data_IF_250386648503
#
_entry.id   IF_250386648503
#
_cell.length_a   1.000
_cell.length_b   1.000
_cell.length_c   1.000
_cell.angle_alpha   90.00
_cell.angle_beta   90.00
_cell.angle_gamma   90.00
#
_symmetry.space_group_name_H-M   'P 1'
#
loop_
_entity.id
_entity.type
_entity.pdbx_description
1 polymer ?
#
# COMPACT_ATOMS: atom_id res chain seq x y z
N UNK A 1 23.58 4.42 -36.99
CA UNK A 1 22.22 5.00 -35.90
C UNK A 1 22.13 4.85 -34.54
N UNK A 2 22.51 5.73 -34.14
CA UNK A 2 22.33 5.68 -32.26
C UNK A 2 21.51 5.25 -31.64
N UNK A 3 20.89 4.60 -30.86
CA UNK A 3 19.64 4.13 -29.76
C UNK A 3 19.88 5.28 -29.03
N UNK A 4 18.49 5.75 -29.58
CA UNK A 4 18.47 7.14 -28.16
C UNK A 4 17.21 6.19 -26.86
N UNK A 5 17.79 6.22 -25.72
CA UNK A 5 17.11 6.36 -25.03
C UNK A 5 17.75 6.49 -23.16
N UNK A 6 18.10 7.55 -22.46
CA UNK A 6 18.30 7.54 -20.73
C UNK A 6 17.24 8.00 -20.34
N UNK A 7 16.28 7.10 -19.79
CA UNK A 7 15.17 7.41 -19.05
C UNK A 7 15.37 7.33 -17.73
N UNK A 8 16.94 7.31 -16.94
CA UNK A 8 18.00 7.01 -16.09
C UNK A 8 18.09 7.85 -15.15
N UNK A 9 17.62 8.97 -14.77
CA UNK A 9 18.29 10.05 -13.81
C UNK A 9 17.41 10.56 -12.86
N UNK A 10 16.13 11.29 -13.79
CA UNK A 10 14.81 11.65 -12.52
C UNK A 10 14.57 10.50 -11.42
N UNK A 11 15.06 9.74 -11.40
CA UNK A 11 14.36 8.34 -10.52
C UNK A 11 15.48 8.30 -9.52
N UNK A 12 16.62 9.14 -9.56
CA UNK A 12 17.95 8.42 -8.93
C UNK A 12 17.96 9.78 -7.45
N UNK A 13 17.11 10.72 -7.59
CA UNK A 13 17.20 11.84 -6.50
C UNK A 13 16.49 11.27 -5.27
N UNK A 14 15.29 10.75 -5.34
CA UNK A 14 14.48 10.02 -4.38
C UNK A 14 14.78 8.52 -4.52
N UNK A 15 15.61 7.70 -4.62
CA UNK A 15 15.64 6.49 -5.00
C UNK A 15 16.14 6.18 -3.78
N UNK A 16 16.90 6.27 -2.81
CA UNK A 16 17.23 5.67 -1.97
C UNK A 16 16.53 5.65 -0.26
N UNK A 17 15.87 6.73 -0.31
CA UNK A 17 15.02 7.02 0.56
C UNK A 17 13.99 5.86 0.36
N UNK A 18 13.32 5.74 -0.92
CA UNK A 18 12.16 4.91 -1.02
C UNK A 18 12.92 3.63 -1.12
N UNK A 19 14.16 3.33 -1.16
CA UNK A 19 14.86 1.83 -1.51
C UNK A 19 15.05 1.50 0.10
N UNK A 20 15.39 2.36 0.85
CA UNK A 20 15.42 2.11 2.39
C UNK A 20 14.15 1.80 3.52
N UNK A 21 13.28 2.42 2.79
CA UNK A 21 11.75 2.01 3.60
C UNK A 21 11.30 0.83 2.65
N UNK A 22 11.56 0.33 1.69
CA UNK A 22 11.20 -0.80 0.95
C UNK A 22 12.30 -1.99 1.97
N UNK A 23 13.06 -1.79 2.18
CA UNK A 23 14.00 -2.88 3.34
C UNK A 23 13.48 -2.95 4.56
N UNK A 24 13.27 -1.57 5.05
CA UNK A 24 12.57 -1.48 6.12
C UNK A 24 11.25 -2.07 6.36
N UNK A 25 10.39 -2.18 5.12
CA UNK A 25 9.38 -2.92 5.33
C UNK A 25 9.28 -4.25 5.46
N UNK A 26 10.13 -4.73 4.89
CA UNK A 26 10.63 -6.54 4.76
C UNK A 26 11.13 -6.68 6.21
N UNK A 27 12.02 -6.01 6.47
CA UNK A 27 12.44 -6.21 7.94
C UNK A 27 11.31 -5.96 8.97
N UNK A 28 10.15 -5.25 9.17
CA UNK A 28 9.05 -5.21 9.69
C UNK A 28 8.69 -6.32 9.95
N UNK A 29 8.50 -7.30 9.39
CA UNK A 29 8.03 -8.74 9.48
C UNK A 29 8.67 -9.55 11.31
N UNK A 30 9.87 -9.27 11.41
CA UNK A 30 10.39 -9.60 12.65
C UNK A 30 9.99 -8.71 13.24
N UNK A 31 9.13 -8.18 13.71
CA UNK A 31 8.85 -7.10 14.58
C UNK A 31 9.24 -5.96 14.61
N UNK A 32 8.84 -4.28 15.00
CA UNK A 32 9.61 -2.82 14.74
C UNK A 32 11.21 -3.10 15.23
N UNK A 33 11.49 -3.78 16.35
CA UNK A 33 12.59 -3.77 16.28
C UNK A 33 13.57 -4.92 15.54
N UNK A 34 13.38 -5.48 14.65
CA UNK A 34 13.96 -5.89 13.47
C UNK A 34 14.54 -4.51 13.16
N UNK A 35 13.39 -3.58 12.79
CA UNK A 35 13.53 -2.21 11.60
C UNK A 35 14.83 -1.52 12.04
N UNK A 36 16.47 -1.57 11.69
CA UNK A 36 17.54 -0.90 11.98
C UNK A 36 18.35 -0.50 10.91
N UNK A 37 18.55 0.64 10.75
CA UNK A 37 18.97 1.15 9.79
C UNK A 37 20.04 0.90 8.78
N UNK A 38 21.31 0.18 10.02
CA UNK A 38 22.54 -0.55 9.14
C UNK A 38 22.36 -1.67 8.32
N UNK A 39 20.78 -2.60 8.74
CA UNK A 39 20.61 -3.55 8.34
C UNK A 39 19.74 -3.31 7.25
N UNK A 40 18.55 -2.39 6.84
CA UNK A 40 17.81 -1.50 5.64
C UNK A 40 19.25 -1.06 4.59
N UNK A 41 20.32 -0.45 4.83
CA UNK A 41 21.63 -0.23 4.16
C UNK A 41 21.92 -1.25 3.48
N UNK A 42 22.27 -2.12 4.12
CA UNK A 42 22.98 -3.51 4.03
C UNK A 42 22.24 -4.22 3.04
N UNK A 43 20.90 -4.50 3.01
CA UNK A 43 20.08 -5.10 2.09
C UNK A 43 19.64 -3.64 0.68
N UNK A 44 20.35 -2.52 0.84
CA UNK A 44 20.19 -2.15 -0.63
C UNK A 44 21.78 -1.97 -1.23
N UNK A 45 22.49 -2.71 -0.69
CA UNK A 45 23.62 -2.85 -1.00
C UNK A 45 24.41 -1.47 -0.61
N UNK A 46 24.66 -0.47 -0.21
CA UNK A 46 24.86 0.74 0.34
C UNK A 46 25.66 0.59 1.61
N UNK A 47 26.96 1.95 1.40
CA UNK A 47 27.17 1.88 3.08
C UNK A 47 26.64 2.70 3.86
N UNK A 48 26.63 1.87 5.40
CA UNK A 48 25.86 2.39 6.29
C UNK A 48 25.93 4.34 6.62
N UNK A 49 27.03 4.58 6.45
CA UNK A 49 26.76 6.22 6.38
C UNK A 49 26.17 7.30 5.21
N UNK A 50 25.52 6.12 4.08
CA UNK A 50 24.57 6.97 3.34
C UNK A 50 22.60 6.85 3.87
N UNK A 51 22.75 6.15 4.92
CA UNK A 51 20.95 5.88 5.84
C UNK A 51 21.53 6.97 6.24
N UNK A 52 22.36 7.73 7.15
CA UNK A 52 22.52 8.82 8.20
C UNK A 52 22.36 10.54 7.33
N UNK A 53 22.06 10.37 6.56
CA UNK A 53 21.77 11.41 4.81
C UNK A 53 20.39 11.54 5.22
N UNK A 54 19.37 10.33 5.02
CA UNK A 54 17.98 10.10 4.95
C UNK A 54 17.39 9.90 5.95
N UNK A 55 17.94 9.52 7.11
CA UNK A 55 16.98 9.04 8.33
C UNK A 55 18.20 9.49 9.56
N UNK A 56 17.67 10.39 10.55
CA UNK A 56 18.52 10.52 11.22
C UNK A 56 18.93 9.50 12.29
N UNK A 57 17.38 8.63 12.63
CA UNK A 57 17.40 8.00 13.84
C UNK A 57 16.85 6.43 13.49
N UNK A 58 16.73 6.13 14.03
CA UNK A 58 15.57 4.35 13.98
C UNK A 58 14.22 4.89 13.89
N UNK A 59 13.67 5.85 14.55
CA UNK A 59 12.28 6.24 14.83
C UNK A 59 11.95 6.79 13.53
N UNK A 60 12.62 7.94 13.01
CA UNK A 60 12.42 8.44 11.70
C UNK A 60 11.79 7.55 10.24
N UNK A 61 13.43 6.45 10.48
CA UNK A 61 13.22 5.49 9.45
C UNK A 61 11.58 4.75 9.63
N UNK A 62 11.56 4.45 11.59
CA UNK A 62 10.24 3.39 11.04
C UNK A 62 9.03 4.60 11.17
N UNK A 63 8.87 5.94 11.17
CA UNK A 63 8.02 7.31 10.60
C UNK A 63 7.70 6.89 9.43
N UNK A 64 8.68 6.32 8.91
CA UNK A 64 8.57 6.30 7.45
C UNK A 64 7.53 4.75 7.15
N UNK A 65 8.66 4.02 7.61
CA UNK A 65 8.17 2.40 7.28
C UNK A 65 6.64 1.97 7.53
N UNK A 66 6.06 2.82 8.55
CA UNK A 66 4.74 2.40 9.42
C UNK A 66 3.39 3.37 8.05
N UNK A 67 3.48 4.01 7.69
CA UNK A 67 2.54 4.43 6.46
C UNK A 67 2.45 3.51 5.25
N UNK A 68 3.83 3.26 4.91
CA UNK A 68 4.72 2.51 3.84
C UNK A 68 3.95 0.85 3.53
N UNK A 69 3.90 0.65 5.54
CA UNK A 69 3.15 -0.94 5.21
C UNK A 69 1.81 -0.64 5.39
N UNK A 70 1.24 0.24 6.48
CA UNK A 70 -0.68 0.85 6.13
C UNK A 70 -0.82 0.90 4.35
N UNK A 71 -0.23 1.37 3.99
CA UNK A 71 -0.45 1.39 2.32
C UNK A 71 -1.09 0.19 1.82
N UNK A 72 0.30 -0.61 1.82
CA UNK A 72 0.31 -1.68 1.64
C UNK A 72 -1.20 -2.72 1.93
N UNK A 73 -1.16 -2.85 3.50
CA UNK A 73 -2.48 -3.43 4.08
C UNK A 73 -3.72 -2.79 3.60
N UNK A 74 -3.81 -1.37 3.17
CA UNK A 74 -4.96 -0.69 2.73
C UNK A 74 -5.10 -1.43 1.35
N UNK A 75 -4.29 -2.02 0.16
CA UNK A 75 -4.30 -2.27 -1.03
C UNK A 75 -5.22 -3.81 -0.47
N UNK A 76 -4.59 -4.51 0.10
CA UNK A 76 -5.24 -5.61 0.30
C UNK A 76 -6.63 -5.64 0.81
N UNK A 77 -6.83 -4.87 1.95
CA UNK A 77 -8.36 -4.46 1.95
C UNK A 77 -9.23 -4.40 1.55
N UNK A 78 -9.28 -3.24 0.44
CA UNK A 78 -9.91 -2.61 -0.96
C UNK A 78 -10.21 -3.89 -1.58
N UNK A 79 -9.33 -4.70 -1.83
CA UNK A 79 -9.62 -5.93 -2.35
C UNK A 79 -10.73 -6.78 -2.24
N UNK A 80 -10.78 -6.95 -0.54
CA UNK A 80 -11.36 -7.52 -0.38
C UNK A 80 -12.82 -7.15 -0.21
N UNK A 81 -12.65 -5.68 0.12
CA UNK A 81 -14.14 -5.05 0.33
C UNK A 81 -14.69 -4.95 -1.17
N UNK A 82 -14.00 -5.05 -2.19
CA UNK A 82 -14.69 -4.70 -3.58
C UNK A 82 -15.17 -6.46 -3.74
N UNK A 83 -14.62 -7.61 -3.34
CA UNK A 83 -15.09 -8.95 -3.70
C UNK A 83 -16.29 -9.02 -2.77
N UNK A 84 -16.50 -8.83 -1.75
CA UNK A 84 -17.90 -8.49 -0.76
C UNK A 84 -18.61 -7.71 -1.32
N UNK A 85 -18.36 -6.65 -1.77
CA UNK A 85 -19.68 -5.34 -2.70
C UNK A 85 -20.36 -5.87 -3.55
N UNK A 86 -19.30 -6.68 -4.17
CA UNK A 86 -20.14 -7.84 -5.32
C UNK A 86 -20.88 -8.37 -5.08
N UNK A 87 -20.37 -9.76 -4.33
CA UNK A 87 -21.00 -10.78 -3.54
C UNK A 87 -22.10 -10.86 -2.94
N UNK A 88 -21.85 -10.37 -2.30
CA UNK A 88 -23.17 -9.80 -0.61
C UNK A 88 -24.47 -9.04 -1.62
N UNK A 89 -24.15 -7.90 -2.38
CA UNK A 89 -25.41 -7.49 -2.64
C UNK A 89 -26.46 -8.96 -3.78
N UNK A 90 -25.12 -9.69 -4.40
CA UNK A 90 -25.66 -10.47 -4.98
C UNK A 90 -26.45 -11.96 -4.25
N UNK A 91 -26.02 -12.05 -3.14
CA UNK A 91 -26.63 -13.29 -2.26
C UNK A 91 -27.89 -12.16 -1.83
N UNK A 92 -28.01 -11.05 -1.89
CA UNK A 92 -29.03 -10.54 -1.15
C UNK A 92 -30.28 -10.32 -2.00
N UNK A 93 -30.06 -10.04 -3.69
CA UNK A 93 -30.95 -10.08 -4.56
C UNK A 93 -31.16 -11.70 -4.43
N UNK A 94 -30.51 -12.52 -5.09
CA UNK A 94 -30.99 -14.00 -5.10
C UNK A 94 -31.55 -14.48 -4.29
N UNK A 95 -31.53 -14.24 -3.03
CA UNK A 95 -31.75 -15.23 -1.78
C UNK A 95 -32.09 -14.68 -0.37
N UNK A 96 -32.03 -12.87 -0.36
CA UNK A 96 -32.22 -12.25 0.48
C UNK A 96 -33.39 -11.23 0.36
N UNK A 97 -33.28 -10.25 1.56
CA UNK A 97 -33.87 -8.88 1.73
C UNK A 97 -33.97 -7.85 0.69
N UNK A 98 -33.31 -8.15 -0.56
CA UNK A 98 -33.22 -7.07 -1.43
C UNK A 98 -34.26 -7.93 -2.82
N UNK A 99 -34.47 -9.25 -2.47
CA UNK A 99 -35.26 -9.82 -3.56
C UNK A 99 -36.83 -9.21 -3.79
N UNK A 100 -36.63 -8.80 -4.95
CA UNK A 100 -37.78 -8.17 -5.22
C UNK A 100 -37.68 -6.43 -5.31
N UNK A 101 -36.99 -5.56 -5.22
CA UNK A 101 -36.40 -4.57 -5.76
C UNK A 101 -36.27 -4.96 -7.21
N UNK A 102 -36.56 -3.27 -7.77
CA UNK A 102 -36.50 -2.76 -9.34
C UNK A 102 -34.77 -2.25 -9.47
N UNK A 103 -34.41 -2.40 -10.65
CA UNK A 103 -33.14 -2.49 -10.95
C UNK A 103 -32.82 -1.15 -10.50
N UNK A 104 -33.47 -0.24 -10.27
CA UNK A 104 -32.78 1.17 -9.83
C UNK A 104 -32.59 1.07 -8.57
N UNK A 105 -33.41 0.19 -7.46
CA UNK A 105 -33.41 0.60 -5.98
C UNK A 105 -31.96 -0.69 -5.74
N UNK A 106 -31.79 -1.64 -6.85
CA UNK A 106 -30.49 -2.23 -6.87
C UNK A 106 -29.04 -1.41 -6.93
N UNK A 107 -29.29 -0.89 -8.07
CA UNK A 107 -28.01 -0.08 -8.18
C UNK A 107 -27.73 0.89 -7.62
N UNK A 108 -28.57 1.16 -6.62
CA UNK A 108 -28.11 2.67 -5.73
C UNK A 108 -27.69 2.37 -4.44
N UNK A 109 -28.02 0.64 -3.84
CA UNK A 109 -27.27 0.56 -3.06
C UNK A 109 -26.02 -0.14 -3.22
N UNK A 110 -25.70 -0.48 -5.05
CA UNK A 110 -24.55 -0.96 -5.22
C UNK A 110 -23.54 0.31 -5.06
N UNK A 111 -23.92 1.40 -5.69
CA UNK A 111 -23.65 2.81 -5.47
C UNK A 111 -22.88 3.22 -4.04
N UNK A 112 -24.15 2.96 -3.08
CA UNK A 112 -23.42 3.31 -1.96
C UNK A 112 -22.90 2.87 -1.22
N UNK A 113 -22.41 0.90 -1.80
CA UNK A 113 -21.32 0.56 -0.98
C UNK A 113 -20.12 1.05 -1.91
N UNK A 114 -19.92 1.15 -3.29
CA UNK A 114 -18.59 1.93 -3.99
C UNK A 114 -18.17 3.23 -2.81
N UNK A 115 -19.70 3.56 -3.15
CA UNK A 115 -18.96 5.21 -2.25
C UNK A 115 -18.53 5.34 -0.76
N UNK A 116 -19.09 3.93 -0.25
CA UNK A 116 -18.25 4.29 1.41
C UNK A 116 -16.64 3.10 1.25
N UNK A 117 -16.77 2.29 -0.03
CA UNK A 117 -15.40 1.80 -0.07
C UNK A 117 -14.50 2.76 -0.31
N UNK A 118 -14.64 3.54 -1.55
CA UNK A 118 -13.81 4.69 -1.72
C UNK A 118 -13.43 5.71 -0.63
N UNK A 119 -14.27 6.05 0.11
CA UNK A 119 -14.24 7.21 0.92
C UNK A 119 -13.83 6.61 2.68
N UNK A 120 -13.64 4.89 2.70
CA UNK A 120 -13.84 4.39 4.36
C UNK A 120 -15.18 4.28 5.00
N UNK A 121 -15.23 3.29 5.86
CA UNK A 121 -16.06 2.96 6.30
C UNK A 121 -16.76 4.67 7.46
#
# INVERSE_FOLDING_TARGET
>A
MGVGSPKGDSYRHGGLRRALVGAGVELARGGADAVVQREATRRVGMAPSAAYRHFADRRELLDAVCPAIQAKQAVAMKEGLAWSAVHGPAMLLIDGTLRGKDGAGVYDVGQRLIYMAERGL
#
